data_IF_464656249127
#
_entry.id   IF_464656249127
#
_cell.length_a   1.000
_cell.length_b   1.000
_cell.length_c   1.000
_cell.angle_alpha   90.00
_cell.angle_beta   90.00
_cell.angle_gamma   90.00
#
_symmetry.space_group_name_H-M   'P 1'
#
loop_
_entity.id
_entity.type
_entity.pdbx_description
1 polymer ?
#
# COMPACT_ATOMS: atom_id res chain seq x y z
N UNK A 1 11.06 33.75 25.06
CA UNK A 1 11.84 33.34 24.14
C UNK A 1 12.22 34.37 22.63
N UNK A 2 12.79 35.37 22.60
CA UNK A 2 12.99 35.66 21.41
C UNK A 2 14.34 34.67 20.16
N UNK A 3 13.75 33.80 19.34
CA UNK A 3 14.46 33.12 18.45
C UNK A 3 15.29 34.08 17.33
N UNK A 4 16.70 33.90 17.67
CA UNK A 4 17.79 34.58 17.02
C UNK A 4 17.58 34.04 15.53
N UNK A 5 17.76 34.74 14.15
CA UNK A 5 17.58 35.08 13.13
C UNK A 5 18.35 33.22 12.60
N UNK A 6 19.71 32.99 13.42
CA UNK A 6 20.80 31.48 13.21
C UNK A 6 19.65 30.58 13.65
N UNK A 7 18.88 30.81 14.81
CA UNK A 7 17.92 29.71 15.00
C UNK A 7 16.99 28.96 14.38
N UNK A 8 16.53 30.12 13.92
CA UNK A 8 15.56 29.92 12.57
C UNK A 8 15.98 29.77 11.32
N UNK A 9 16.74 29.79 10.87
CA UNK A 9 17.61 29.17 10.08
C UNK A 9 18.48 27.79 10.17
N UNK A 10 18.65 27.56 11.41
CA UNK A 10 19.00 26.19 11.60
C UNK A 10 17.71 25.05 11.81
N UNK A 11 16.43 25.64 12.30
CA UNK A 11 15.86 25.16 12.21
C UNK A 11 15.13 24.69 10.92
N UNK A 12 14.87 25.42 10.25
CA UNK A 12 14.41 25.33 8.45
C UNK A 12 15.15 24.45 8.02
N UNK A 13 16.43 24.36 8.02
CA UNK A 13 17.83 23.37 7.37
C UNK A 13 17.15 21.99 8.16
N UNK A 14 16.93 21.70 8.81
CA UNK A 14 16.74 20.68 10.24
C UNK A 14 15.28 19.93 9.62
N UNK A 15 14.39 21.25 9.52
CA UNK A 15 12.97 20.38 9.05
C UNK A 15 12.94 19.93 7.57
N UNK A 16 13.81 20.60 6.79
CA UNK A 16 14.02 20.14 5.46
C UNK A 16 14.91 18.63 5.23
N UNK A 17 15.95 18.60 5.60
CA UNK A 17 17.03 17.39 5.84
C UNK A 17 16.01 16.19 6.30
N UNK A 18 15.19 16.54 7.50
CA UNK A 18 14.25 15.12 7.86
C UNK A 18 13.06 15.31 7.20
N UNK A 19 12.67 16.27 6.33
CA UNK A 19 11.33 15.96 5.31
C UNK A 19 12.07 15.18 4.34
N UNK A 20 13.42 14.83 3.80
CA UNK A 20 13.72 13.53 2.60
C UNK A 20 13.73 12.32 3.58
N UNK A 21 13.81 11.97 4.60
CA UNK A 21 13.10 10.83 5.65
C UNK A 21 11.65 10.32 5.28
N UNK A 22 11.21 11.60 5.57
CA UNK A 22 9.64 11.09 5.45
C UNK A 22 8.92 10.26 4.34
N UNK A 23 10.13 10.13 3.19
CA UNK A 23 9.14 9.85 1.91
C UNK A 23 9.35 7.89 1.51
N UNK A 24 9.41 7.53 2.39
CA UNK A 24 9.52 6.08 2.36
C UNK A 24 8.43 5.34 3.62
N UNK A 25 7.82 5.38 3.94
CA UNK A 25 6.34 4.74 4.04
C UNK A 25 6.15 4.12 2.94
N UNK A 26 6.81 3.08 2.76
CA UNK A 26 6.15 2.52 1.50
C UNK A 26 5.05 1.30 2.54
N UNK A 27 3.60 2.09 2.57
CA UNK A 27 3.13 1.37 3.53
C UNK A 27 2.67 -0.24 3.36
N UNK A 28 3.40 -0.83 4.08
CA UNK A 28 3.71 -2.28 3.51
C UNK A 28 1.77 -2.60 2.90
N UNK A 29 2.61 -3.34 1.80
CA UNK A 29 1.11 -4.17 0.98
C UNK A 29 -0.36 -4.79 1.43
N UNK A 30 0.65 -5.18 2.32
CA UNK A 30 0.17 -5.56 3.15
C UNK A 30 -1.44 -4.76 4.44
N UNK A 31 -0.58 -3.27 4.85
CA UNK A 31 -2.03 -2.53 5.31
C UNK A 31 -2.33 -1.57 4.66
N UNK A 32 -2.53 -1.69 2.65
CA UNK A 32 -3.48 -1.38 2.03
C UNK A 32 -3.85 -2.69 1.54
N UNK A 33 -3.97 -3.52 2.15
CA UNK A 33 -5.26 -5.26 2.39
C UNK A 33 -6.10 -3.95 2.86
N UNK A 34 -7.31 -3.56 2.50
CA UNK A 34 -8.30 -2.80 3.18
C UNK A 34 -8.84 -4.05 4.28
N UNK A 35 -9.32 -3.69 5.62
CA UNK A 35 -9.78 -4.84 6.24
C UNK A 35 -11.43 -5.34 5.58
N UNK A 36 -11.15 -6.26 5.43
CA UNK A 36 -12.62 -6.85 4.70
C UNK A 36 -13.61 -6.78 6.08
N UNK A 37 -13.30 -7.08 7.30
CA UNK A 37 -14.05 -6.88 7.94
C UNK A 37 -15.17 -5.43 8.29
N UNK A 38 -13.80 -4.78 8.46
CA UNK A 38 -14.87 -3.12 7.52
C UNK A 38 -14.80 -2.97 6.53
N UNK A 39 -14.59 -3.27 5.31
CA UNK A 39 -15.25 -2.96 4.25
C UNK A 39 -17.23 -3.75 4.29
N UNK A 40 -16.96 -5.18 4.71
CA UNK A 40 -17.88 -5.99 5.03
C UNK A 40 -19.61 -4.70 6.26
N UNK A 41 -19.16 -4.31 7.00
CA UNK A 41 -19.27 -3.31 8.21
C UNK A 41 -19.88 -2.25 7.23
N UNK A 42 -19.25 -1.67 6.43
CA UNK A 42 -19.22 -0.54 5.74
C UNK A 42 -20.40 -0.57 4.99
N UNK A 43 -20.58 -1.55 4.21
CA UNK A 43 -21.37 -2.01 3.44
C UNK A 43 -22.94 -2.83 3.89
N UNK A 44 -23.06 -2.38 5.46
CA UNK A 44 -23.97 -2.02 6.28
C UNK A 44 -24.55 -4.08 6.43
N UNK A 45 -23.55 -4.87 6.36
CA UNK A 45 -23.61 -6.03 6.85
C UNK A 45 -23.68 -6.28 7.85
N UNK A 46 -24.52 -7.44 8.72
CA UNK A 46 -24.47 -7.50 10.02
C UNK A 46 -23.49 -8.53 10.62
N UNK A 47 -22.17 -8.04 11.52
CA UNK A 47 -21.60 -9.36 11.67
C UNK A 47 -21.90 -10.59 12.12
N UNK A 48 -21.52 -11.52 11.91
CA UNK A 48 -21.77 -12.91 12.59
C UNK A 48 -23.60 -13.83 11.25
N UNK A 49 -24.04 -12.80 10.52
CA UNK A 49 -24.78 -12.92 9.61
C UNK A 49 -24.72 -14.22 8.16
N UNK A 50 -25.48 -14.05 7.43
CA UNK A 50 -25.20 -15.06 6.19
C UNK A 50 -24.38 -13.99 4.86
N UNK A 51 -25.18 -13.33 5.17
CA UNK A 51 -24.57 -12.58 4.29
C UNK A 51 -23.05 -11.58 4.47
N UNK A 52 -22.72 -11.67 5.68
CA UNK A 52 -21.53 -11.07 6.48
C UNK A 52 -20.33 -11.93 5.65
N UNK A 53 -20.57 -13.71 6.20
CA UNK A 53 -19.86 -14.84 5.62
C UNK A 53 -19.80 -14.75 4.23
N UNK A 54 -20.51 -14.47 3.40
CA UNK A 54 -20.65 -14.69 2.09
C UNK A 54 -19.51 -13.00 1.72
N UNK A 55 -19.87 -11.95 2.14
CA UNK A 55 -18.87 -10.57 2.20
C UNK A 55 -17.20 -10.99 2.43
N UNK A 56 -17.00 -11.52 2.76
CA UNK A 56 -15.92 -11.78 3.53
C UNK A 56 -15.34 -12.99 2.14
N UNK A 57 -15.85 -13.90 2.00
CA UNK A 57 -15.71 -15.00 1.17
C UNK A 57 -15.71 -14.37 -0.49
N UNK A 58 -16.32 -13.25 -0.86
CA UNK A 58 -16.36 -12.80 -2.15
C UNK A 58 -14.99 -11.75 -2.10
N UNK A 59 -14.30 -11.27 -0.99
CA UNK A 59 -13.38 -9.91 -0.53
C UNK A 59 -12.18 -10.75 -0.76
N UNK A 60 -11.76 -12.51 -0.10
CA UNK A 60 -11.29 -13.26 -0.04
C UNK A 60 -10.58 -13.84 -1.71
N UNK A 61 -11.65 -14.23 -2.26
CA UNK A 61 -11.44 -14.17 -3.54
C UNK A 61 -10.81 -13.00 -4.91
N UNK A 62 -11.54 -11.76 -4.35
CA UNK A 62 -11.17 -10.66 -5.01
C UNK A 62 -9.78 -10.43 -4.61
N UNK A 63 -9.42 -10.55 -3.10
CA UNK A 63 -7.58 -10.41 -2.78
C UNK A 63 -7.32 -11.41 -4.04
N UNK A 64 -7.26 -12.77 -3.89
CA UNK A 64 -6.64 -14.25 -4.58
C UNK A 64 -6.54 -13.41 -6.13
N UNK A 65 -7.42 -13.41 -6.18
CA UNK A 65 -7.29 -12.86 -8.23
C UNK A 65 -6.47 -11.61 -8.31
N UNK A 66 -6.24 -10.98 -7.34
CA UNK A 66 -5.65 -9.43 -7.66
C UNK A 66 -3.87 -10.29 -7.33
N UNK A 67 -3.47 -11.18 -6.57
CA UNK A 67 -2.54 -11.66 -6.10
C UNK A 67 -2.03 -12.65 -7.71
N UNK A 68 -3.34 -13.28 -8.32
CA UNK A 68 -2.80 -13.94 -9.41
C UNK A 68 -2.90 -13.18 -10.58
N UNK A 69 -3.00 -11.91 -10.70
CA UNK A 69 -2.48 -11.02 -11.56
C UNK A 69 -1.37 -10.80 -11.53
N UNK A 70 -0.64 -10.41 -10.59
CA UNK A 70 0.12 -9.39 -9.87
C UNK A 70 1.47 -10.74 -10.45
N UNK A 71 1.11 -11.86 -9.92
CA UNK A 71 2.25 -13.23 -10.22
C UNK A 71 2.18 -13.36 -11.87
N UNK A 72 1.20 -13.09 -12.67
CA UNK A 72 1.05 -13.42 -14.18
C UNK A 72 1.48 -12.46 -14.81
N UNK A 73 1.64 -11.10 -14.18
CA UNK A 73 2.61 -10.11 -14.87
C UNK A 73 4.07 -10.13 -14.15
N UNK A 74 4.51 -11.01 -13.50
CA UNK A 74 5.80 -10.94 -13.13
C UNK A 74 6.41 -12.01 -14.04
N UNK A 75 5.56 -13.15 -14.17
CA UNK A 75 5.79 -13.81 -15.19
C UNK A 75 6.53 -13.52 -16.47
N UNK A 76 5.17 -13.00 -16.75
CA UNK A 76 5.47 -12.40 -18.45
C UNK A 76 6.96 -11.26 -18.26
N UNK A 77 6.92 -10.26 -17.83
CA UNK A 77 7.74 -9.40 -17.42
C UNK A 77 9.27 -10.53 -17.53
N UNK A 78 9.79 -11.53 -16.66
CA UNK A 78 10.70 -12.66 -16.52
C UNK A 78 10.31 -12.84 -18.06
N UNK A 79 9.68 -13.85 -18.38
CA UNK A 79 9.71 -14.07 -20.04
C UNK A 79 10.24 -13.42 -20.87
N UNK A 80 9.09 -12.11 -21.03
CA UNK A 80 10.16 -10.82 -21.83
C UNK A 80 11.27 -10.57 -21.94
N UNK A 81 11.99 -10.34 -20.28
CA UNK A 81 13.58 -10.10 -20.58
C UNK A 81 14.22 -11.19 -20.87
N UNK A 82 14.25 -12.57 -20.88
CA UNK A 82 14.46 -13.57 -21.71
C UNK A 82 14.63 -13.47 -22.72
N UNK A 83 13.28 -13.52 -23.00
CA UNK A 83 13.48 -13.00 -24.86
C UNK A 83 14.22 -11.90 -25.44
N UNK A 84 14.27 -11.09 -24.84
CA UNK A 84 14.94 -9.94 -25.46
C UNK A 84 16.08 -8.99 -24.17
N UNK A 85 17.01 -10.04 -24.35
CA UNK A 85 18.42 -9.79 -22.81
C UNK A 85 19.16 -8.45 -23.21
N UNK A 86 19.05 -8.10 -24.57
CA UNK A 86 19.54 -6.57 -24.79
C UNK A 86 18.96 -5.66 -24.51
N UNK A 87 17.71 -5.68 -24.17
CA UNK A 87 16.40 -4.45 -23.83
C UNK A 87 16.28 -4.44 -22.50
N UNK A 88 16.15 -3.12 -21.57
CA UNK A 88 15.18 -3.38 -20.37
C UNK A 88 13.76 -3.26 -20.59
#
# INVERSE_FOLDING_TARGET
>A
MRLTSTSLIALTLAATLLSACARRTDIPMSSLGDDDDAICRANGVAVGSPEYAACRKDRDVQRSNAINRADRAQRNLGEYMLNNPSRP
#
